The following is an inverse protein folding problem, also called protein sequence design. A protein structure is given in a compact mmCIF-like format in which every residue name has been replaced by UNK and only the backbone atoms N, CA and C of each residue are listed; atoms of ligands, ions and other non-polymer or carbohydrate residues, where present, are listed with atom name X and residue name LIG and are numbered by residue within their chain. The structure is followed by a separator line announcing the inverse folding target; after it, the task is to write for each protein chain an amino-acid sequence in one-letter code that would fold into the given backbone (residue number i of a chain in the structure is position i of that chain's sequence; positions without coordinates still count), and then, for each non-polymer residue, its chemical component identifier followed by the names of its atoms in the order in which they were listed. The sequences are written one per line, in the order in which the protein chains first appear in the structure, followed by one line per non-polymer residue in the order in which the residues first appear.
data_IF_221554856502
#
_entry.id   IF_221554856502
#
_cell.length_a   1.000
_cell.length_b   1.000
_cell.length_c   1.000
_cell.angle_alpha   90.00
_cell.angle_beta   90.00
_cell.angle_gamma   90.00
#
_symmetry.space_group_name_H-M   'P 1'
#
loop_
_entity.id
_entity.type
_entity.pdbx_description
1 polymer ?
#
# COMPACT_ATOMS: atom_id res chain seq x y z
N UNK A 1 -21.71 10.67 -0.16
CA UNK A 1 -20.92 9.82 0.54
C UNK A 1 -22.04 8.98 1.73
N UNK A 2 -22.29 10.34 2.61
CA UNK A 2 -23.29 9.60 3.90
C UNK A 2 -24.54 8.48 3.70
N UNK A 3 -25.22 9.27 2.52
CA UNK A 3 -26.73 8.59 1.93
C UNK A 3 -25.94 7.21 1.33
N UNK A 4 -25.00 7.13 0.68
CA UNK A 4 -23.93 5.15 0.42
C UNK A 4 -23.98 4.68 1.67
N UNK A 5 -23.11 5.07 2.30
CA UNK A 5 -22.84 4.28 3.88
C UNK A 5 -24.49 4.02 4.63
N UNK A 6 -25.34 5.05 4.84
CA UNK A 6 -26.81 4.95 5.50
C UNK A 6 -27.35 3.83 5.06
N UNK A 7 -27.51 3.20 3.17
CA UNK A 7 -28.15 3.14 2.80
C UNK A 7 -29.35 3.34 2.19
N UNK A 8 -29.07 4.33 1.94
CA UNK A 8 -30.64 5.64 2.15
C UNK A 8 -30.43 5.96 0.30
N UNK A 9 -29.51 6.07 -0.43
CA UNK A 9 -29.21 5.91 -1.91
C UNK A 9 -28.22 5.35 -2.07
N UNK A 10 -27.89 4.88 -3.21
CA UNK A 10 -26.80 4.00 -3.36
C UNK A 10 -26.31 4.85 -5.00
N UNK A 11 -24.79 5.16 -4.88
CA UNK A 11 -23.90 6.02 -5.36
C UNK A 11 -24.12 4.84 -6.88
N UNK A 12 -23.57 5.47 -8.64
CA UNK A 12 -23.91 4.59 -9.21
C UNK A 12 -22.33 3.90 -9.38
N UNK A 13 -22.55 2.87 -10.02
CA UNK A 13 -21.64 2.04 -10.08
C UNK A 13 -20.56 2.19 -10.42
N UNK A 14 -20.38 3.04 -11.48
CA UNK A 14 -19.15 4.01 -12.32
C UNK A 14 -18.31 4.66 -11.65
N UNK A 15 -19.21 5.57 -10.48
CA UNK A 15 -18.52 6.77 -9.82
C UNK A 15 -18.21 6.67 -8.34
N UNK A 16 -18.69 5.24 -7.71
CA UNK A 16 -18.65 4.98 -6.22
C UNK A 16 -17.61 4.98 -5.94
N UNK A 17 -16.44 4.12 -6.84
CA UNK A 17 -15.10 3.93 -6.72
C UNK A 17 -14.55 5.03 -6.35
N UNK A 18 -14.42 6.18 -6.80
CA UNK A 18 -13.76 7.38 -7.23
C UNK A 18 -14.35 8.10 -5.58
N UNK A 19 -16.12 8.30 -5.52
CA UNK A 19 -16.10 8.77 -4.74
C UNK A 19 -16.02 8.58 -3.14
N UNK A 20 -15.79 7.40 -3.44
CA UNK A 20 -14.89 6.46 -1.38
C UNK A 20 -13.89 6.77 -1.94
N UNK A 21 -12.76 7.17 -3.00
CA UNK A 21 -11.65 7.19 -2.80
C UNK A 21 -10.92 9.10 -2.04
N UNK A 22 -11.94 10.22 -2.99
CA UNK A 22 -11.81 10.96 -2.81
C UNK A 22 -12.85 11.47 -1.14
N UNK A 23 -13.22 10.82 -0.68
CA UNK A 23 -14.18 11.08 0.45
C UNK A 23 -13.14 10.54 1.75
N UNK A 24 -12.48 9.99 1.39
CA UNK A 24 -11.49 9.36 2.62
C UNK A 24 -10.01 10.21 2.40
N UNK A 25 -9.72 10.57 1.41
CA UNK A 25 -8.91 11.75 1.52
C UNK A 25 -8.61 12.74 2.79
N UNK A 26 -10.11 13.10 2.97
CA UNK A 26 -10.33 14.20 3.91
C UNK A 26 -10.79 13.41 4.78
N UNK A 27 -11.15 12.23 5.02
CA UNK A 27 -11.99 11.22 5.93
C UNK A 27 -11.24 11.36 7.55
N UNK A 28 -12.57 11.65 8.53
CA UNK A 28 -11.53 11.47 9.89
C UNK A 28 -11.83 9.74 10.38
N UNK A 29 -11.31 9.70 11.77
CA UNK A 29 -11.45 8.31 12.23
C UNK A 29 -13.31 7.42 12.44
N UNK A 30 -14.30 8.26 12.24
CA UNK A 30 -15.61 7.77 12.50
C UNK A 30 -15.75 7.31 10.70
N UNK A 31 -15.51 8.37 9.69
CA UNK A 31 -15.49 7.27 8.38
C UNK A 31 -14.77 6.02 7.99
N UNK A 32 -13.36 6.44 8.38
CA UNK A 32 -12.64 4.90 8.81
C UNK A 32 -13.38 3.91 9.43
N UNK A 33 -13.68 3.64 10.08
CA UNK A 33 -14.77 2.92 10.89
C UNK A 33 -15.81 2.12 10.12
N UNK A 34 -16.47 3.31 9.82
CA UNK A 34 -17.48 3.16 8.76
C UNK A 34 -17.11 2.08 7.37
N UNK A 35 -16.43 2.67 6.67
CA UNK A 35 -15.57 2.00 5.68
C UNK A 35 -15.41 0.63 6.32
N UNK A 36 -14.52 0.33 7.12
CA UNK A 36 -14.65 -1.06 7.63
C UNK A 36 -15.72 -1.75 7.96
N UNK A 37 -16.59 -1.64 8.59
CA UNK A 37 -17.55 -1.81 8.80
C UNK A 37 -18.30 -2.58 7.47
N UNK A 38 -18.20 -1.48 6.86
CA UNK A 38 -19.29 -1.45 5.28
C UNK A 38 -18.23 -2.87 4.34
N UNK A 39 -17.11 -2.77 4.61
CA UNK A 39 -16.33 -3.72 3.64
C UNK A 39 -16.48 -5.07 4.61
N UNK A 40 -16.99 -5.17 6.03
CA UNK A 40 -17.45 -6.28 6.54
C UNK A 40 -18.71 -6.94 6.23
N UNK A 41 -19.34 -6.08 6.12
CA UNK A 41 -20.64 -6.14 5.85
C UNK A 41 -21.19 -6.82 4.30
N UNK A 42 -20.36 -5.99 3.53
CA UNK A 42 -20.50 -6.37 2.16
C UNK A 42 -19.71 -7.73 2.05
N UNK A 43 -18.69 -7.89 2.47
CA UNK A 43 -17.93 -9.13 2.06
C UNK A 43 -18.99 -10.47 1.86
N UNK A 44 -19.95 -10.89 2.54
CA UNK A 44 -21.05 -11.89 2.64
C UNK A 44 -22.23 -11.95 1.40
N UNK A 45 -22.35 -10.76 0.64
CA UNK A 45 -23.31 -10.38 -0.05
C UNK A 45 -22.89 -9.71 -1.42
N UNK A 46 -22.01 -8.70 -1.21
CA UNK A 46 -21.90 -8.02 -2.47
C UNK A 46 -20.30 -7.79 -2.30
N UNK A 47 -19.01 -8.68 -3.28
CA UNK A 47 -17.81 -8.52 -3.25
C UNK A 47 -17.71 -7.57 -4.12
N UNK A 48 -18.06 -6.90 -5.46
CA UNK A 48 -17.51 -5.72 -5.40
C UNK A 48 -17.52 -4.56 -4.48
N UNK A 49 -18.76 -4.06 -3.95
CA UNK A 49 -18.95 -3.42 -2.70
C UNK A 49 -17.65 -3.40 -2.06
N UNK A 50 -17.42 -4.62 -1.10
CA UNK A 50 -16.57 -5.19 -0.28
C UNK A 50 -14.85 -4.58 -0.67
N UNK A 51 -14.82 -5.20 -2.34
CA UNK A 51 -13.83 -4.27 -2.41
C UNK A 51 -13.27 -2.73 -3.02
N UNK A 52 -14.39 -2.70 -3.43
CA UNK A 52 -14.58 -0.80 -3.04
C UNK A 52 -14.02 -0.23 -2.02
N UNK A 53 -14.69 -0.99 -0.90
CA UNK A 53 -14.41 -0.18 0.01
C UNK A 53 -12.59 -0.70 0.78
N UNK A 54 -12.53 -1.78 0.78
CA UNK A 54 -11.32 -2.46 1.23
C UNK A 54 -10.27 -1.53 0.58
N UNK A 55 -10.60 -1.05 -0.87
CA UNK A 55 -9.92 0.01 -1.61
C UNK A 55 -9.45 1.20 -1.29
N UNK A 56 -10.93 1.51 -1.08
CA UNK A 56 -11.26 3.31 0.25
C UNK A 56 -10.40 3.00 0.90
N UNK A 57 -10.18 2.48 1.74
CA UNK A 57 -8.90 2.55 2.74
C UNK A 57 -7.60 2.38 2.60
N UNK A 58 -7.39 3.06 1.75
CA UNK A 58 -5.95 3.25 1.07
C UNK A 58 -5.83 4.89 0.64
N UNK A 59 -6.84 5.19 0.92
CA UNK A 59 -7.03 6.64 0.82
C UNK A 59 -7.12 7.41 1.63
N UNK A 60 -6.76 7.13 2.81
CA UNK A 60 -6.92 8.14 4.12
C UNK A 60 -5.46 8.75 4.28
N UNK A 61 -5.79 9.87 4.65
CA UNK A 61 -4.28 10.76 4.89
C UNK A 61 -3.56 10.88 5.80
N UNK A 62 -4.95 10.59 7.17
CA UNK A 62 -4.32 11.12 8.61
C UNK A 62 -3.39 9.96 8.52
N UNK A 63 -2.13 9.85 9.02
CA UNK A 63 -1.18 8.95 9.43
C UNK A 63 -1.22 8.01 10.66
N UNK A 64 -2.56 8.35 11.27
CA UNK A 64 -2.69 7.12 12.64
C UNK A 64 -3.66 6.42 11.41
N UNK A 65 -4.81 6.70 11.03
CA UNK A 65 -5.06 5.84 9.82
C UNK A 65 -4.52 4.76 8.44
N UNK A 66 -3.63 5.72 8.46
CA UNK A 66 -2.61 4.65 7.25
C UNK A 66 -2.04 3.63 8.16
N UNK A 67 -1.72 3.60 9.26
CA UNK A 67 -1.11 2.71 10.35
C UNK A 67 -2.33 1.57 10.78
N UNK A 68 -3.24 2.25 10.79
CA UNK A 68 -4.28 0.93 11.39
C UNK A 68 -4.69 0.35 10.06
N UNK A 69 -4.94 1.09 8.84
CA UNK A 69 -4.80 0.36 7.44
C UNK A 69 -4.12 -0.53 7.51
N UNK A 70 -2.38 -0.71 7.22
CA UNK A 70 -1.49 -1.28 7.40
C UNK A 70 -1.36 -2.77 8.14
N UNK A 71 -1.90 -2.12 10.09
CA UNK A 71 -1.84 -3.36 10.79
C UNK A 71 -3.35 -4.32 10.71
N UNK A 72 -4.55 -3.09 10.12
CA UNK A 72 -5.22 -4.54 9.29
C UNK A 72 -5.09 -5.32 8.40
N UNK A 73 -4.30 -5.38 7.51
CA UNK A 73 -3.90 -5.71 6.41
C UNK A 73 -3.45 -7.00 7.00
N UNK A 74 -2.47 -7.12 8.22
CA UNK A 74 -1.91 -8.73 8.99
C UNK A 74 -2.99 -8.77 9.88
N UNK A 75 -4.41 -8.48 9.70
CA UNK A 75 -5.19 -8.99 11.16
C UNK A 75 -5.99 -10.29 10.12
N UNK A 76 -6.77 -11.05 11.04
CA UNK A 76 -7.68 -11.99 10.29
C UNK A 76 -8.86 -11.45 9.44
N UNK A 77 -9.20 -9.53 9.65
CA UNK A 77 -10.07 -9.60 8.97
C UNK A 77 -10.11 -9.32 7.59
N UNK A 78 -8.63 -9.65 7.11
CA UNK A 78 -8.07 -9.70 5.49
C UNK A 78 -7.53 -11.01 5.22
N UNK A 79 -7.77 -11.37 4.16
CA UNK A 79 -7.78 -13.28 3.77
C UNK A 79 -5.99 -12.35 3.42
N UNK A 80 -5.18 -13.59 3.73
CA UNK A 80 -4.15 -13.71 3.44
C UNK A 80 -3.47 -13.30 1.66
N UNK A 81 -4.30 -13.99 0.73
CA UNK A 81 -3.87 -14.16 -0.54
C UNK A 81 -3.93 -12.41 -1.15
N UNK A 82 -4.95 -11.82 -0.08
CA UNK A 82 -5.55 -9.79 -0.40
C UNK A 82 -4.33 -9.13 0.01
N UNK A 83 -3.46 -9.86 1.28
CA UNK A 83 -2.66 -8.56 1.53
C UNK A 83 -2.04 -7.65 0.37
N UNK A 84 -1.29 -8.37 -0.13
CA UNK A 84 -0.34 -7.78 -1.53
C UNK A 84 -1.31 -6.53 -1.96
N UNK A 85 -2.56 -6.78 -2.33
CA UNK A 85 -3.58 -5.99 -3.09
C UNK A 85 -3.94 -4.96 -1.96
N UNK A 86 -3.48 -4.54 -1.31
CA UNK A 86 -3.81 -3.45 -0.38
C UNK A 86 -2.39 -2.79 0.11
N UNK A 87 -0.81 -3.62 0.39
CA UNK A 87 -0.07 -2.83 1.50
C UNK A 87 1.08 -2.50 0.23
N UNK A 88 1.19 -3.68 -0.85
CA UNK A 88 1.80 -2.90 -1.98
C UNK A 88 1.50 -1.31 -2.82
N UNK A 89 0.15 -0.99 -2.88
CA UNK A 89 -0.10 0.33 -3.32
C UNK A 89 0.11 1.16 -2.32
N UNK A 90 -0.11 0.85 -0.89
CA UNK A 90 0.20 2.08 -0.26
C UNK A 90 1.69 2.12 0.35
N UNK A 91 2.61 1.34 -0.06
CA UNK A 91 4.07 1.49 0.11
C UNK A 91 4.32 2.05 -1.16
N UNK A 92 3.42 2.03 -2.51
CA UNK A 92 3.56 3.31 -3.66
C UNK A 92 3.30 4.53 -3.14
N UNK A 93 2.20 4.49 -2.75
CA UNK A 93 1.82 6.13 -2.33
C UNK A 93 2.11 7.29 -1.62
N UNK A 94 2.41 8.17 -2.02
CA UNK A 94 3.20 9.26 -1.32
C UNK A 94 3.14 9.38 0.10
N UNK A 95 1.55 9.66 0.56
CA UNK A 95 1.52 9.85 1.73
C UNK A 95 1.52 8.79 2.70
N UNK A 96 1.39 7.46 2.09
CA UNK A 96 1.52 6.26 3.00
C UNK A 96 2.56 5.46 3.12
N UNK A 97 3.67 5.69 2.11
CA UNK A 97 4.79 5.09 1.73
C UNK A 97 5.46 4.80 2.99
N UNK A 98 5.93 5.50 3.69
CA UNK A 98 7.12 5.78 4.72
C UNK A 98 5.90 4.34 5.86
N UNK A 99 4.99 5.00 6.09
CA UNK A 99 3.73 3.97 7.67
C UNK A 99 4.15 2.92 7.12
N UNK A 100 3.52 2.23 5.90
CA UNK A 100 3.63 1.25 5.49
C UNK A 100 4.90 0.24 5.32
N UNK A 101 5.74 1.30 4.54
CA UNK A 101 7.23 0.56 4.77
C UNK A 101 7.52 -0.33 6.23
N UNK A 102 7.07 1.16 7.72
CA UNK A 102 7.43 0.82 8.57
C UNK A 102 6.63 -0.71 8.79
N UNK A 103 5.24 -0.81 9.16
CA UNK A 103 4.87 -1.55 9.65
C UNK A 103 5.31 -2.90 8.61
N UNK A 104 5.46 -2.91 6.69
CA UNK A 104 5.58 -4.37 6.46
C UNK A 104 7.23 -4.97 7.31
N UNK A 105 7.91 -3.87 7.84
CA UNK A 105 9.75 -4.13 8.14
C UNK A 105 9.59 -4.85 9.21
N UNK A 106 8.36 -4.61 10.70
CA UNK A 106 8.04 -5.39 11.75
C UNK A 106 7.26 -6.78 11.35
N UNK A 107 6.03 -6.13 10.72
CA UNK A 107 5.32 -7.57 10.26
C UNK A 107 6.55 -8.54 9.65
N UNK A 108 7.33 -8.34 8.97
CA UNK A 108 7.78 -9.20 7.52
C UNK A 108 8.20 -10.49 8.70
N UNK A 109 9.03 -11.17 9.60
CA UNK A 109 9.21 -11.84 9.83
C UNK A 109 7.92 -12.88 10.55
N UNK A 110 6.73 -12.63 11.10
CA UNK A 110 5.56 -13.28 11.37
C UNK A 110 4.78 -13.44 10.48
N UNK A 111 4.74 -12.19 9.55
CA UNK A 111 3.61 -12.52 8.24
C UNK A 111 4.07 -12.85 6.86
N UNK A 112 5.30 -12.86 6.66
CA UNK A 112 6.34 -13.28 5.43
C UNK A 112 6.90 -13.75 5.05
N UNK A 113 8.06 -14.00 5.98
CA UNK A 113 8.80 -15.14 6.08
C UNK A 113 9.24 -16.08 6.13
N UNK A 114 8.00 -16.12 6.87
CA UNK A 114 7.30 -17.87 6.85
C UNK A 114 6.82 -18.95 5.79
N UNK A 115 7.16 -20.02 5.55
CA UNK A 115 7.08 -20.73 4.83
C UNK A 115 5.37 -21.37 4.28
N UNK A 116 4.46 -20.94 5.04
CA UNK A 116 3.00 -20.94 4.93
C UNK A 116 2.80 -19.73 3.81
N UNK A 117 3.11 -18.93 3.65
CA UNK A 117 2.92 -17.46 2.61
C UNK A 117 3.40 -18.24 1.34
N UNK A 118 2.19 -18.32 0.58
CA UNK A 118 1.89 -18.73 -1.03
C UNK A 118 3.49 -17.88 -1.63
N UNK A 119 3.99 -18.76 -2.67
CA UNK A 119 5.08 -17.96 -2.93
C UNK A 119 5.35 -17.25 -3.74
N UNK A 120 3.74 -17.04 -4.47
CA UNK A 120 3.60 -15.92 -5.29
C UNK A 120 3.57 -14.27 -4.76
N UNK A 121 3.08 -14.66 -3.85
CA UNK A 121 2.85 -13.28 -3.13
C UNK A 121 3.69 -12.98 -1.67
N UNK A 122 4.67 -14.04 -1.61
CA UNK A 122 6.10 -13.73 -0.58
C UNK A 122 7.01 -13.39 -2.01
N UNK A 123 7.15 -13.51 -2.52
CA UNK A 123 7.66 -12.84 -4.18
C UNK A 123 7.38 -11.57 -4.23
N UNK A 124 6.20 -11.26 -4.56
CA UNK A 124 5.61 -10.09 -4.57
C UNK A 124 6.10 -8.54 -3.39
N UNK A 125 6.64 -8.97 -2.17
CA UNK A 125 6.76 -8.35 -1.32
C UNK A 125 8.34 -7.37 -1.40
N UNK A 126 9.18 -8.34 -1.99
CA UNK A 126 10.71 -7.72 -2.08
C UNK A 126 10.29 -6.86 -3.24
N UNK A 127 9.68 -7.45 -4.65
CA UNK A 127 9.42 -6.69 -5.47
C UNK A 127 8.90 -5.17 -5.07
N UNK A 128 7.78 -5.28 -4.11
CA UNK A 128 7.13 -4.23 -3.65
C UNK A 128 8.50 -3.19 -3.04
N UNK A 129 8.88 -3.20 -2.30
CA UNK A 129 10.52 -3.04 -1.60
C UNK A 129 11.66 -2.51 -2.11
N UNK A 130 11.53 -2.71 -3.85
CA UNK A 130 12.34 -2.20 -4.90
C UNK A 130 11.55 -1.13 -5.75
N UNK A 131 10.62 -0.75 -5.23
CA UNK A 131 9.72 1.02 -5.65
C UNK A 131 10.03 1.84 -4.29
N UNK A 132 10.63 1.64 -3.30
CA UNK A 132 11.03 2.79 -2.53
C UNK A 132 12.29 3.22 -3.11
N UNK A 133 12.46 3.88 -4.01
CA UNK A 133 13.71 4.52 -4.78
C UNK A 133 14.04 5.79 -4.21
N UNK A 134 12.89 6.25 -3.46
CA UNK A 134 12.84 7.53 -3.44
C UNK A 134 14.00 8.29 -2.26
N UNK A 135 14.44 9.63 -2.04
CA UNK A 135 15.53 9.67 -1.39
C UNK A 135 15.49 9.52 0.24
N UNK A 136 16.52 9.07 0.68
CA UNK A 136 16.21 8.58 2.18
C UNK A 136 15.93 7.50 2.57
N UNK A 137 15.36 6.47 1.39
CA UNK A 137 14.62 5.03 1.30
C UNK A 137 15.67 3.96 0.94
N UNK A 138 16.52 4.61 -0.34
CA UNK A 138 17.30 3.77 -1.05
C UNK A 138 17.95 2.49 0.13
N UNK A 139 18.96 3.21 0.40
CA UNK A 139 19.85 2.38 1.46
C UNK A 139 19.27 1.31 2.40
N UNK A 140 17.88 1.80 2.84
CA UNK A 140 17.57 1.49 3.92
C UNK A 140 16.34 -0.03 3.24
N UNK A 141 15.94 -0.14 2.39
CA UNK A 141 15.56 -0.93 1.66
C UNK A 141 16.25 -1.66 1.09
N UNK A 142 17.43 -1.74 0.54
CA UNK A 142 18.73 -2.86 0.17
C UNK A 142 19.32 -3.07 1.41
N UNK A 143 19.54 -2.72 2.80
CA UNK A 143 19.87 -3.13 4.00
C UNK A 143 18.91 -4.23 4.68
N UNK A 144 17.71 -3.60 4.57
CA UNK A 144 16.51 -4.77 4.86
C UNK A 144 16.47 -5.78 3.64
N UNK A 145 16.35 -6.12 2.76
CA UNK A 145 16.46 -7.01 1.87
C UNK A 145 17.57 -8.10 1.68
N UNK A 146 18.89 -7.20 2.19
CA UNK A 146 19.69 -8.24 2.07
C UNK A 146 19.79 -8.98 3.68
N UNK A 147 19.24 -8.46 4.91
CA UNK A 147 19.00 -8.85 5.93
C UNK A 147 17.88 -9.72 5.79
N UNK A 148 16.78 -9.82 5.52
CA UNK A 148 15.62 -10.47 5.15
C UNK A 148 15.88 -11.83 4.27
N UNK A 149 16.76 -12.20 3.35
CA UNK A 149 17.50 -13.08 2.06
C UNK A 149 16.90 -13.84 2.58
N UNK A 150 15.85 -15.23 2.10
CA UNK A 150 16.11 -16.30 2.64
C UNK A 150 16.14 -17.13 1.16
N UNK A 151 16.45 -18.85 1.38
CA UNK A 151 16.77 -19.36 -0.08
C UNK A 151 15.70 -18.85 -1.61
N UNK A 152 14.44 -19.12 -0.73
CA UNK A 152 13.17 -18.92 -1.75
C UNK A 152 12.92 -17.60 -2.20
N UNK A 153 13.87 -16.37 -2.06
CA UNK A 153 13.41 -15.33 -2.52
C UNK A 153 14.81 -15.05 -2.68
N UNK A 154 15.92 -15.51 -2.98
CA UNK A 154 17.46 -14.87 -3.27
C UNK A 154 17.78 -14.17 -4.18
N UNK A 155 16.60 -14.59 -5.07
CA UNK A 155 16.91 -14.43 -6.56
C UNK A 155 16.83 -12.66 -6.85
N UNK A 156 15.07 -12.98 -6.50
CA UNK A 156 13.94 -12.00 -6.65
C UNK A 156 14.70 -10.81 -5.60
N UNK A 157 15.70 -10.93 -4.54
CA UNK A 157 15.88 -10.37 -3.39
C UNK A 157 17.08 -9.48 -4.23
N UNK A 158 17.67 -10.29 -5.09
CA UNK A 158 19.11 -9.53 -5.81
C UNK A 158 18.32 -8.71 -6.58
N UNK A 159 17.53 -9.08 -7.77
CA UNK A 159 16.97 -8.30 -9.12
C UNK A 159 16.40 -6.86 -7.95
N UNK A 160 15.37 -7.14 -6.80
CA UNK A 160 14.99 -6.16 -6.19
C UNK A 160 16.05 -4.91 -5.96
N UNK A 161 17.05 -5.35 -5.14
CA UNK A 161 18.26 -4.66 -4.64
C UNK A 161 19.04 -3.89 -5.95
N UNK A 162 19.17 -4.43 -7.28
CA UNK A 162 19.62 -3.87 -8.30
C UNK A 162 18.72 -2.96 -9.03
N UNK A 163 17.99 -3.23 -8.62
CA UNK A 163 16.40 -1.99 -9.22
C UNK A 163 16.51 -1.18 -8.30
N UNK A 164 16.85 -1.10 -7.04
CA UNK A 164 16.89 -0.20 -6.45
C UNK A 164 18.12 1.21 -6.45
N UNK A 165 18.80 0.34 -7.11
CA UNK A 165 20.38 1.27 -7.21
C UNK A 165 20.27 2.06 -8.61
N UNK A 166 19.63 1.54 -9.74
CA UNK A 166 19.00 1.65 -10.76
C UNK A 166 18.08 3.44 -10.55
N UNK A 167 16.93 2.60 -10.02
CA UNK A 167 16.21 3.91 -9.88
C UNK A 167 16.32 4.74 -8.71
N UNK A 168 16.89 4.77 -7.35
CA UNK A 168 17.30 6.08 -6.75
C UNK A 168 18.19 6.35 -7.93
N UNK A 169 19.63 6.23 -8.46
CA UNK A 169 20.63 7.31 -9.33
C UNK A 169 19.71 7.61 -10.39
N UNK A 170 18.70 7.14 -10.64
CA UNK A 170 17.55 7.77 -12.14
C UNK A 170 16.99 8.61 -11.16
N UNK A 171 16.36 8.77 -10.14
CA UNK A 171 15.37 9.76 -9.63
C UNK A 171 16.71 11.16 -9.07
N UNK A 172 17.56 10.74 -8.67
CA UNK A 172 18.85 11.88 -8.23
C UNK A 172 18.77 12.57 -9.46
N UNK A 173 18.91 11.89 -10.58
CA UNK A 173 19.76 12.65 -11.89
C UNK A 173 18.37 13.48 -12.76
N UNK A 174 17.23 13.02 -12.34
CA UNK A 174 16.44 12.91 -12.80
C UNK A 174 15.79 14.54 -11.92
N UNK A 175 15.73 14.83 -10.65
CA UNK A 175 15.81 15.75 -9.98
C UNK A 175 16.14 16.93 -10.82
N UNK A 176 17.84 16.81 -10.57
CA UNK A 176 18.21 17.97 -11.25
C UNK A 176 17.82 18.42 -12.67
N UNK A 177 17.59 17.52 -13.53
CA UNK A 177 16.95 18.27 -14.68
C UNK A 177 15.56 18.47 -14.68
N UNK A 178 14.93 18.17 -13.98
CA UNK A 178 13.59 18.95 -14.02
C UNK A 178 13.10 20.06 -13.35
N UNK A 179 14.26 20.50 -12.37
CA UNK A 179 14.02 21.26 -11.24
C UNK A 179 14.94 22.48 -12.91
N UNK A 180 15.89 21.95 -13.44
CA UNK A 180 16.16 23.22 -14.88
C UNK A 180 15.02 23.56 -15.35
N UNK A 181 14.55 22.00 -16.21
CA UNK A 181 13.47 22.64 -17.23
C UNK A 181 12.09 23.39 -16.69
N UNK A 182 11.49 23.17 -14.95
CA UNK A 182 10.24 23.84 -14.67
C UNK A 182 10.79 25.15 -13.74
N UNK A 183 12.12 25.67 -13.87
CA UNK A 183 12.83 27.10 -13.81
C UNK A 183 12.43 27.76 -15.06
N UNK A 184 13.11 27.14 -16.20
CA UNK A 184 12.84 28.05 -17.54
C UNK A 184 11.37 28.58 -17.39
N UNK A 185 10.31 28.50 -17.05
CA UNK A 185 9.37 28.97 -17.20
C UNK A 185 8.52 30.08 -16.68
N UNK A 186 9.50 31.15 -15.41
CA UNK A 186 8.91 32.34 -14.61
C UNK A 186 9.73 33.39 -15.47
#
# INVERSE_FOLDING_TARGET
MRAHLDSTARLHPDVAGIVIAVAATIGDERLWDRYVARMKEAAASDAQEEARFRQGLLYFEEPRLIERTAELIFSPTIRTMERGLMLIPLMQLRRSREIAWQVLREKWDAEVAGAELAPLLKQAFPNAVSQLAQPGLVDDAIRFLEAKRTPDIAETVAQSIERLRVNGAAAERLADELEDALSIAA
#
